data_IF_512502848253
#
_entry.id   IF_512502848253
#
_cell.length_a   1.000
_cell.length_b   1.000
_cell.length_c   1.000
_cell.angle_alpha   90.00
_cell.angle_beta   90.00
_cell.angle_gamma   90.00
#
_symmetry.space_group_name_H-M   'P 1'
#
loop_
_entity.id
_entity.type
_entity.pdbx_description
1 polymer ?
#
# COMPACT_ATOMS: atom_id res chain seq x y z
N UNK A 1 -71.93 -6.41 34.31
CA UNK A 1 -70.54 -6.71 34.86
C UNK A 1 -69.73 -7.02 33.40
N UNK A 2 -69.41 -5.92 32.46
CA UNK A 2 -68.54 -6.72 31.01
C UNK A 2 -66.56 -6.04 31.67
N UNK A 3 -65.85 -7.00 31.08
CA UNK A 3 -65.47 -7.07 31.80
C UNK A 3 -63.96 -6.52 29.77
N UNK A 4 -63.45 -5.42 30.24
CA UNK A 4 -62.87 -5.16 28.59
C UNK A 4 -61.55 -5.86 28.59
N UNK A 5 -61.27 -6.70 27.94
CA UNK A 5 -59.91 -7.08 27.69
C UNK A 5 -58.49 -6.16 27.51
N UNK A 6 -58.06 -5.75 28.01
CA UNK A 6 -56.63 -5.04 27.76
C UNK A 6 -55.97 -5.81 26.85
N UNK A 7 -55.86 -5.41 25.73
CA UNK A 7 -54.40 -5.99 24.33
C UNK A 7 -53.20 -5.41 24.95
N UNK A 8 -52.15 -6.24 25.02
CA UNK A 8 -51.10 -5.09 25.40
C UNK A 8 -50.38 -4.66 24.39
N UNK A 9 -50.46 -3.61 24.16
CA UNK A 9 -49.97 -2.89 22.60
C UNK A 9 -48.13 -3.26 22.94
N UNK A 10 -47.46 -3.78 22.07
CA UNK A 10 -46.39 -4.28 21.23
C UNK A 10 -45.72 -2.91 20.89
N UNK A 11 -45.39 -2.39 22.01
CA UNK A 11 -44.04 -1.65 21.55
C UNK A 11 -42.90 -1.96 20.65
N UNK A 12 -42.88 -1.78 19.50
CA UNK A 12 -42.35 -2.14 18.74
C UNK A 12 -40.93 -1.15 18.39
N UNK A 13 -40.21 -0.64 19.38
CA UNK A 13 -38.96 -0.66 19.34
C UNK A 13 -37.91 -0.72 18.43
N UNK A 14 -38.34 0.49 17.31
CA UNK A 14 -37.37 0.73 16.49
C UNK A 14 -35.87 0.70 16.91
N UNK A 15 -35.20 -0.35 16.77
CA UNK A 15 -33.54 -0.37 16.63
C UNK A 15 -33.28 0.80 15.99
N UNK A 16 -33.16 1.90 16.26
CA UNK A 16 -32.28 3.21 15.15
C UNK A 16 -31.15 2.25 14.81
N UNK A 17 -31.03 1.19 14.38
CA UNK A 17 -29.94 1.08 13.40
C UNK A 17 -28.71 2.31 13.76
N UNK A 18 -27.88 1.87 14.04
CA UNK A 18 -27.43 3.35 14.46
C UNK A 18 -26.36 3.86 13.02
N UNK A 19 -27.13 5.22 13.21
CA UNK A 19 -26.26 6.09 11.52
C UNK A 19 -25.25 6.86 10.99
N UNK A 20 -24.27 6.02 12.66
CA UNK A 20 -23.31 6.50 12.55
C UNK A 20 -22.22 4.72 12.45
N UNK A 21 -22.92 4.23 11.88
CA UNK A 21 -22.53 2.70 11.12
C UNK A 21 -21.46 3.17 10.46
N UNK A 22 -19.76 2.73 10.34
CA UNK A 22 -18.64 3.34 9.13
C UNK A 22 -18.18 2.13 8.82
N UNK A 23 -18.58 1.32 7.27
CA UNK A 23 -17.89 0.91 7.30
C UNK A 23 -16.22 0.58 6.44
N UNK A 24 -15.63 -0.17 6.47
CA UNK A 24 -14.15 -0.59 6.23
C UNK A 24 -13.16 0.04 7.04
N UNK A 25 -12.84 0.03 8.02
CA UNK A 25 -12.33 1.01 8.95
C UNK A 25 -10.84 0.47 8.93
N UNK A 26 -10.05 -0.06 9.20
CA UNK A 26 -9.27 -0.77 8.73
C UNK A 26 -8.88 -1.60 7.19
N UNK A 27 -7.77 -1.57 7.32
CA UNK A 27 -7.29 -2.13 5.66
C UNK A 27 -5.92 -2.90 5.95
N UNK A 28 -5.70 -4.28 5.10
CA UNK A 28 -4.78 -4.97 4.83
C UNK A 28 -4.16 -5.07 3.36
N UNK A 29 -3.30 -4.67 2.73
CA UNK A 29 -2.60 -5.35 1.51
C UNK A 29 -1.33 -6.02 1.57
N UNK A 30 -1.85 -6.65 0.55
CA UNK A 30 -0.28 -7.81 0.01
C UNK A 30 -0.20 -7.56 -1.15
N UNK A 31 1.06 -7.61 -1.12
CA UNK A 31 1.62 -6.67 -2.74
C UNK A 31 2.83 -7.47 -3.34
N UNK A 32 2.81 -7.57 -4.62
CA UNK A 32 4.41 -7.61 -5.49
C UNK A 32 4.67 -6.53 -5.91
N UNK A 33 5.97 -6.31 -5.55
CA UNK A 33 6.48 -4.85 -5.99
C UNK A 33 7.86 -4.93 -7.26
N UNK A 34 7.30 -4.25 -7.71
CA UNK A 34 8.06 -3.94 -9.19
C UNK A 34 8.70 -2.61 -9.56
N UNK A 35 9.61 -2.21 -9.79
CA UNK A 35 10.16 -0.63 -10.07
C UNK A 35 10.26 -1.13 -11.89
N UNK A 36 9.62 0.05 -12.43
CA UNK A 36 9.48 0.70 -13.66
C UNK A 36 10.92 1.85 -13.93
N UNK A 37 11.11 1.60 -15.03
CA UNK A 37 11.53 2.23 -15.74
C UNK A 37 13.22 2.29 -15.56
N UNK A 38 13.25 0.56 -15.46
CA UNK A 38 14.45 -0.02 -15.03
C UNK A 38 15.45 0.93 -16.08
N UNK A 39 16.84 0.66 -15.71
CA UNK A 39 17.39 0.85 -16.80
C UNK A 39 18.13 -0.38 -17.65
N UNK A 40 19.18 -0.21 -18.67
CA UNK A 40 18.88 -1.50 -18.82
C UNK A 40 20.11 -2.67 -18.13
N UNK A 41 20.21 -4.28 -17.94
CA UNK A 41 20.23 -5.13 -17.02
C UNK A 41 19.71 -5.02 -15.57
N UNK A 42 19.02 -4.26 -15.90
CA UNK A 42 18.18 -4.32 -14.04
C UNK A 42 16.98 -5.41 -14.60
N UNK A 43 16.90 -6.10 -13.83
CA UNK A 43 16.08 -7.35 -13.81
C UNK A 43 15.99 -7.97 -12.22
N UNK A 44 14.85 -7.95 -11.63
CA UNK A 44 13.98 -8.61 -10.51
C UNK A 44 14.42 -9.96 -10.60
N UNK A 45 15.35 -10.14 -9.50
CA UNK A 45 15.39 -11.67 -9.34
C UNK A 45 14.62 -12.79 -8.41
N UNK A 46 13.87 -12.43 -7.39
CA UNK A 46 13.16 -12.43 -6.37
C UNK A 46 11.87 -12.09 -6.54
N UNK A 47 10.93 -12.74 -5.93
CA UNK A 47 9.66 -12.51 -5.31
C UNK A 47 9.95 -10.98 -4.58
N UNK A 48 9.63 -9.72 -4.52
CA UNK A 48 10.00 -8.62 -3.82
C UNK A 48 8.01 -8.47 -3.41
N UNK A 49 8.36 -8.66 -2.06
CA UNK A 49 6.55 -8.56 -1.37
C UNK A 49 6.64 -7.17 -0.95
N UNK A 50 5.55 -6.69 -0.86
CA UNK A 50 4.70 -5.57 0.08
C UNK A 50 3.72 -6.02 0.69
N UNK A 51 3.87 -5.52 1.80
CA UNK A 51 2.99 -5.70 3.12
C UNK A 51 2.21 -4.20 3.43
N UNK A 52 1.06 -4.09 3.76
CA UNK A 52 0.53 -2.89 4.36
C UNK A 52 -0.86 -2.61 4.96
N UNK A 53 -0.74 -1.82 5.86
CA UNK A 53 -2.11 -1.62 6.68
C UNK A 53 -2.34 -0.47 7.38
N UNK A 54 -3.47 -0.29 7.81
CA UNK A 54 -3.39 1.21 8.74
C UNK A 54 -5.11 0.99 9.07
N UNK A 55 -5.42 2.43 8.81
CA UNK A 55 -7.07 2.75 9.26
C UNK A 55 -7.51 3.81 8.31
N UNK A 56 -8.68 3.56 8.03
CA UNK A 56 -9.22 4.53 6.80
C UNK A 56 -10.46 5.04 7.70
N UNK A 57 -11.00 6.47 7.52
CA UNK A 57 -11.90 7.71 8.00
C UNK A 57 -13.16 7.96 6.83
N UNK A 58 -14.05 7.29 6.79
CA UNK A 58 -15.04 7.13 5.64
C UNK A 58 -16.03 8.55 5.63
N UNK A 59 -16.06 9.29 5.01
CA UNK A 59 -16.86 10.55 4.78
C UNK A 59 -17.72 10.35 3.52
N UNK A 60 -19.23 10.05 3.64
CA UNK A 60 -19.57 9.67 2.73
C UNK A 60 -20.51 10.71 2.19
N UNK A 61 -20.68 11.61 0.71
CA UNK A 61 -20.90 12.34 0.08
C UNK A 61 -22.29 12.27 -0.19
N UNK A 62 -23.02 11.07 -0.03
CA UNK A 62 -24.65 11.34 -0.54
C UNK A 62 -25.38 10.32 0.49
N UNK A 63 -26.63 10.53 0.48
CA UNK A 63 -28.00 10.00 1.12
C UNK A 63 -27.47 8.21 1.28
N UNK A 64 -27.74 7.92 0.36
CA UNK A 64 -27.15 6.52 0.29
C UNK A 64 -26.46 5.31 0.38
N UNK A 65 -25.07 6.69 0.65
CA UNK A 65 -23.62 6.37 1.40
C UNK A 65 -22.68 5.48 0.14
N UNK A 66 -23.52 5.27 -1.01
CA UNK A 66 -22.31 4.77 -1.99
C UNK A 66 -21.48 5.33 -2.79
N UNK A 67 -21.06 6.35 -2.67
CA UNK A 67 -20.43 7.32 -2.49
C UNK A 67 -19.53 8.05 -1.61
N UNK A 68 -18.01 8.22 -1.23
CA UNK A 68 -17.30 8.47 -0.17
C UNK A 68 -16.25 9.41 -0.29
N UNK A 69 -15.68 10.02 0.37
CA UNK A 69 -13.92 10.54 0.79
C UNK A 69 -13.39 9.51 1.97
N UNK A 70 -12.20 8.92 1.83
CA UNK A 70 -11.60 8.16 2.82
C UNK A 70 -10.38 9.14 3.16
N UNK A 71 -9.80 8.83 4.44
CA UNK A 71 -8.46 9.15 4.37
C UNK A 71 -7.83 8.36 5.92
N UNK A 72 -6.87 8.55 6.07
CA UNK A 72 -6.60 8.30 7.56
C UNK A 72 -4.86 7.81 7.32
N UNK A 73 -4.33 6.88 7.70
CA UNK A 73 -2.70 6.46 8.34
C UNK A 73 -2.46 5.18 8.17
N UNK A 74 -1.59 4.77 7.81
CA UNK A 74 -0.90 3.27 7.53
C UNK A 74 0.60 3.33 7.45
N UNK A 75 1.24 2.02 7.52
CA UNK A 75 1.93 1.66 7.62
C UNK A 75 2.46 0.90 6.22
N UNK A 76 3.46 1.08 5.24
CA UNK A 76 3.91 -0.11 4.62
C UNK A 76 5.43 -0.35 4.54
N UNK A 77 5.71 -1.39 4.35
CA UNK A 77 6.94 -2.48 4.60
C UNK A 77 6.75 -3.05 2.79
N UNK A 78 8.12 -2.38 2.15
CA UNK A 78 8.33 -2.95 0.89
C UNK A 78 9.77 -3.72 0.62
N UNK A 79 9.86 -4.97 0.17
CA UNK A 79 11.04 -5.44 -0.28
C UNK A 79 11.07 -5.54 -1.58
N UNK A 80 12.07 -5.12 -1.88
CA UNK A 80 12.57 -4.92 -3.29
C UNK A 80 13.56 -6.45 -3.41
N UNK A 81 13.76 -7.54 -4.41
CA UNK A 81 14.87 -8.24 -4.29
C UNK A 81 14.99 -7.92 -5.86
N UNK A 82 16.31 -7.41 -6.50
CA UNK A 82 16.63 -6.86 -7.72
C UNK A 82 18.35 -6.78 -7.97
N UNK A 83 18.85 -6.90 -9.06
CA UNK A 83 20.15 -7.23 -9.06
C UNK A 83 20.92 -5.68 -9.07
N UNK A 84 20.16 -4.96 -8.40
CA UNK A 84 20.92 -3.31 -7.92
C UNK A 84 21.63 -3.60 -6.59
N UNK A 85 23.30 -3.57 -7.13
CA UNK A 85 24.49 -3.88 -5.84
C UNK A 85 24.27 -2.19 -5.31
N UNK A 86 23.97 -2.34 -4.22
CA UNK A 86 24.14 -1.25 -3.24
C UNK A 86 24.73 -1.11 -1.81
N UNK A 87 26.75 -0.67 -2.25
CA UNK A 87 27.59 -1.00 -1.41
C UNK A 87 28.18 0.45 -1.45
N UNK A 88 29.27 0.06 -0.45
CA UNK A 88 29.88 1.53 0.08
C UNK A 88 29.32 1.69 1.46
N UNK A 89 28.90 3.10 1.93
CA UNK A 89 29.16 3.22 3.46
C UNK A 89 27.42 3.77 3.56
N UNK A 90 27.21 4.43 4.79
CA UNK A 90 25.56 4.55 4.71
C UNK A 90 25.74 6.32 4.47
N UNK A 91 26.39 7.42 3.93
CA UNK A 91 27.11 8.69 3.95
C UNK A 91 27.06 8.30 1.89
N UNK A 92 27.94 7.58 1.38
CA UNK A 92 28.57 7.32 0.06
C UNK A 92 27.99 6.19 -0.08
N UNK A 93 26.66 6.29 -0.72
CA UNK A 93 26.56 4.48 -0.97
C UNK A 93 27.05 4.28 -2.72
N UNK A 94 27.26 3.20 -2.59
CA UNK A 94 27.62 2.96 -4.43
C UNK A 94 26.63 2.02 -5.33
N UNK A 95 26.77 2.44 -6.21
CA UNK A 95 25.34 1.63 -6.91
C UNK A 95 25.68 1.19 -8.15
N UNK A 96 25.81 -0.30 -8.53
CA UNK A 96 25.92 -1.05 -9.68
C UNK A 96 24.98 -1.77 -10.15
N UNK A 97 25.34 -2.29 -11.70
CA UNK A 97 24.02 -3.60 -11.80
C UNK A 97 25.05 -4.95 -11.59
N UNK A 98 24.65 -5.84 -10.87
CA UNK A 98 25.69 -7.09 -10.68
C UNK A 98 24.69 -7.97 -11.80
N UNK A 99 25.99 -8.32 -12.51
CA UNK A 99 25.33 -9.18 -13.94
C UNK A 99 25.14 -10.71 -13.23
N UNK A 100 25.03 -11.78 -14.66
CA UNK A 100 24.91 -13.09 -14.08
C UNK A 100 25.94 -13.47 -13.46
N UNK A 101 27.09 -13.44 -13.88
CA UNK A 101 28.29 -13.83 -13.21
C UNK A 101 28.72 -13.33 -11.87
N UNK A 102 28.30 -12.36 -11.57
CA UNK A 102 28.08 -11.65 -9.87
C UNK A 102 27.42 -12.38 -9.01
N UNK A 103 28.66 -13.70 -8.33
CA UNK A 103 28.34 -14.01 -6.99
C UNK A 103 27.66 -13.95 -6.22
N UNK A 104 26.71 -13.60 -6.02
CA UNK A 104 25.62 -13.03 -4.31
C UNK A 104 24.46 -13.55 -4.01
N UNK A 105 24.59 -14.32 -2.54
CA UNK A 105 24.05 -14.97 -2.46
C UNK A 105 22.46 -14.61 -2.27
N UNK A 106 22.48 -12.88 -1.73
CA UNK A 106 21.24 -12.02 -1.28
C UNK A 106 21.84 -10.37 -1.79
N UNK A 107 21.03 -10.36 -2.49
CA UNK A 107 21.03 -8.71 -2.53
C UNK A 107 19.45 -7.94 -3.09
N UNK A 108 19.11 -7.56 -2.30
CA UNK A 108 17.52 -6.46 -1.54
C UNK A 108 17.69 -5.04 -1.05
N UNK A 109 16.85 -4.56 -1.65
CA UNK A 109 16.65 -3.37 -0.62
C UNK A 109 15.23 -3.59 0.26
N UNK A 110 15.24 -3.11 1.30
CA UNK A 110 13.53 -2.36 2.13
C UNK A 110 13.65 -1.04 2.75
N UNK A 111 12.08 -0.68 2.82
CA UNK A 111 11.87 0.91 3.02
C UNK A 111 10.38 0.22 4.06
N UNK A 112 10.23 0.68 5.03
CA UNK A 112 9.37 1.48 5.62
C UNK A 112 8.50 2.43 5.79
N UNK A 113 7.34 2.67 5.27
CA UNK A 113 7.03 3.54 5.23
C UNK A 113 5.63 3.96 6.31
N UNK A 114 5.52 5.51 6.22
CA UNK A 114 4.21 5.89 7.14
C UNK A 114 3.85 6.66 5.63
N UNK A 115 2.03 5.96 5.62
CA UNK A 115 1.29 6.23 4.54
C UNK A 115 0.10 7.18 5.35
N UNK A 116 -0.27 8.17 4.04
CA UNK A 116 -1.11 9.42 4.19
C UNK A 116 -2.31 8.84 2.89
N UNK A 117 -3.42 8.00 2.85
CA UNK A 117 -4.17 7.59 1.66
C UNK A 117 -5.40 8.60 1.97
N UNK A 118 -5.26 9.17 0.36
CA UNK A 118 -6.66 9.54 0.44
C UNK A 118 -7.47 9.05 -0.84
N UNK A 119 -8.86 8.60 -0.50
CA UNK A 119 -9.17 7.64 -1.18
C UNK A 119 -10.67 7.88 -1.81
N UNK A 120 -11.41 7.91 -3.07
CA UNK A 120 -12.68 8.23 -3.28
C UNK A 120 -12.85 6.49 -3.30
N UNK A 121 -14.32 6.39 -2.72
CA UNK A 121 -14.90 5.27 -2.74
C UNK A 121 -15.51 5.30 -3.42
N UNK A 122 -16.48 4.58 -3.90
CA UNK A 122 -17.41 3.88 -5.05
C UNK A 122 -17.83 2.78 -4.68
N UNK A 123 -19.77 2.66 -4.39
CA UNK A 123 -19.93 1.06 -3.98
C UNK A 123 -21.15 0.88 -4.67
N UNK A 124 -21.53 -0.41 -5.26
CA UNK A 124 -22.86 -0.73 -6.00
C UNK A 124 -24.22 -0.75 -5.39
N UNK A 125 -23.80 -0.72 -3.85
CA UNK A 125 -24.66 -1.12 -3.19
C UNK A 125 -25.96 -0.39 -2.03
N UNK A 126 -26.50 -0.18 -1.13
CA UNK A 126 -26.98 0.14 -0.33
C UNK A 126 -27.51 -0.28 1.01
N UNK A 127 -27.55 0.32 2.02
CA UNK A 127 -27.36 -0.39 3.27
C UNK A 127 -28.04 -1.91 3.75
N UNK A 128 -28.89 -2.16 2.87
CA UNK A 128 -29.55 -3.27 2.92
C UNK A 128 -28.77 -4.80 2.39
N UNK A 129 -27.74 -5.07 1.61
CA UNK A 129 -27.33 -5.59 0.96
C UNK A 129 -25.99 -5.59 1.00
N UNK A 130 -25.40 -7.34 1.82
CA UNK A 130 -24.09 -7.50 1.97
C UNK A 130 -23.34 -7.54 0.90
N UNK A 131 -23.35 -7.64 -0.52
CA UNK A 131 -22.93 -8.17 -1.69
C UNK A 131 -22.96 -7.35 -2.49
N UNK A 132 -21.85 -6.43 -2.81
CA UNK A 132 -21.38 -5.18 -3.28
C UNK A 132 -19.68 -5.18 -4.06
N UNK A 133 -19.73 -4.77 -5.10
CA UNK A 133 -18.50 -4.27 -5.87
C UNK A 133 -18.45 -2.96 -5.13
N UNK A 134 -16.90 -2.79 -4.72
CA UNK A 134 -15.58 -1.88 -4.68
C UNK A 134 -14.76 -1.39 -5.39
N UNK A 135 -15.02 -0.36 -5.99
CA UNK A 135 -14.14 0.36 -6.56
C UNK A 135 -13.53 1.64 -5.99
N UNK A 136 -12.32 1.75 -5.42
CA UNK A 136 -11.68 2.44 -4.43
C UNK A 136 -10.69 2.72 -5.60
N UNK A 137 -10.26 4.48 -5.79
CA UNK A 137 -9.46 4.86 -6.38
C UNK A 137 -8.88 6.07 -5.64
N UNK A 138 -7.30 6.21 -5.89
CA UNK A 138 -7.02 7.15 -4.52
C UNK A 138 -5.44 7.43 -4.69
N UNK A 139 -4.99 8.64 -4.06
CA UNK A 139 -3.63 9.05 -3.68
C UNK A 139 -3.09 8.53 -2.47
N UNK A 140 -1.97 8.07 -2.74
CA UNK A 140 -1.26 7.42 -1.38
C UNK A 140 0.00 8.84 -0.97
N UNK A 141 0.20 9.29 -0.16
CA UNK A 141 1.48 9.82 0.35
C UNK A 141 2.24 9.23 1.40
N UNK A 142 3.37 8.71 1.18
CA UNK A 142 4.28 7.88 1.84
C UNK A 142 5.86 8.58 2.62
N UNK A 143 5.88 8.55 3.54
CA UNK A 143 6.76 8.82 4.28
C UNK A 143 8.10 8.22 4.87
N UNK A 144 9.24 8.51 4.11
CA UNK A 144 10.08 7.15 4.45
C UNK A 144 10.92 7.33 5.69
N UNK A 145 9.98 6.22 6.82
CA UNK A 145 11.01 5.67 8.39
C UNK A 145 12.02 5.63 8.18
N UNK A 146 12.37 4.58 7.78
CA UNK A 146 13.43 3.47 7.24
C UNK A 146 13.93 2.69 6.39
N UNK A 147 15.24 3.09 5.63
CA UNK A 147 15.65 1.79 4.97
C UNK A 147 16.95 1.12 5.09
N UNK A 148 16.69 -0.21 4.51
CA UNK A 148 17.63 -0.95 4.40
C UNK A 148 18.30 -1.78 3.35
N UNK A 149 19.33 -2.07 2.61
CA UNK A 149 19.63 -2.51 1.98
C UNK A 149 20.90 -3.56 1.94
N UNK A 150 20.94 -5.00 1.70
CA UNK A 150 21.87 -5.71 2.27
C UNK A 150 22.21 -6.58 0.49
N UNK A 151 23.22 -6.16 0.83
CA UNK A 151 24.11 -7.01 -0.55
C UNK A 151 25.05 -8.10 0.39
N UNK A 152 25.16 -9.17 -0.09
CA UNK A 152 26.14 -10.25 0.35
C UNK A 152 26.24 -11.31 -0.62
N UNK A 153 27.68 -11.52 -0.45
CA UNK A 153 28.44 -11.84 -1.86
C UNK A 153 29.57 -12.96 -1.39
N UNK A 154 30.83 -13.27 -2.15
CA UNK A 154 31.87 -14.45 -1.19
C UNK A 154 32.45 -13.34 -0.48
N UNK A 155 32.41 -12.12 -1.18
CA UNK A 155 33.69 -11.64 -0.71
C UNK A 155 33.17 -10.65 0.72
N UNK A 156 32.28 -10.93 1.57
CA UNK A 156 31.24 -10.51 2.56
C UNK A 156 30.05 -10.23 2.61
N UNK A 157 29.41 -9.40 3.75
CA UNK A 157 28.13 -8.75 3.32
C UNK A 157 28.20 -7.04 4.54
N UNK A 158 27.83 -6.15 2.89
CA UNK A 158 27.37 -5.10 3.47
C UNK A 158 25.76 -4.96 3.64
N UNK A 159 25.97 -3.74 4.78
CA UNK A 159 24.43 -3.47 4.87
C UNK A 159 24.48 -1.97 5.21
N UNK A 160 23.85 -1.41 4.61
CA UNK A 160 23.27 0.19 4.55
C UNK A 160 22.21 0.21 4.76
N UNK A 161 21.86 1.60 6.03
CA UNK A 161 20.73 1.80 6.64
C UNK A 161 20.50 3.55 6.46
N UNK A 162 19.14 3.80 6.10
CA UNK A 162 18.75 5.17 6.70
C UNK A 162 19.83 5.98 5.11
N UNK A 163 19.96 5.16 3.74
CA UNK A 163 20.35 5.34 2.88
C UNK A 163 19.66 7.05 2.14
N UNK A 164 20.70 8.62 2.62
CA UNK A 164 20.35 9.16 1.33
C UNK A 164 19.45 9.46 0.82
N UNK A 165 20.21 9.05 -0.58
CA UNK A 165 19.48 8.92 -2.05
C UNK A 165 18.18 8.08 -1.93
N UNK A 166 17.95 7.60 -1.23
CA UNK A 166 15.90 7.16 -1.55
C UNK A 166 15.70 8.73 -1.23
N UNK A 167 14.27 8.77 -1.62
CA UNK A 167 13.47 9.69 -1.43
C UNK A 167 12.76 9.79 -0.26
N UNK A 168 12.31 10.64 0.33
CA UNK A 168 12.00 11.31 2.01
C UNK A 168 10.63 10.61 1.52
N UNK A 169 9.78 11.13 0.74
CA UNK A 169 8.30 11.68 0.24
C UNK A 169 8.48 10.74 -0.98
N UNK A 170 7.34 10.19 -0.83
CA UNK A 170 6.79 9.12 -2.08
C UNK A 170 5.50 9.77 -2.46
N UNK A 171 5.16 9.52 -3.33
CA UNK A 171 3.93 9.53 -3.97
C UNK A 171 3.10 9.33 -5.10
N UNK A 172 2.23 8.63 -5.27
CA UNK A 172 1.62 7.69 -6.08
C UNK A 172 0.26 7.29 -6.73
N UNK A 173 -0.66 6.72 -7.11
CA UNK A 173 -2.03 7.06 -7.56
C UNK A 173 -2.31 5.49 -7.07
N UNK A 174 -3.38 5.13 -6.36
CA UNK A 174 -3.59 3.42 -6.55
C UNK A 174 -5.29 3.35 -6.95
N UNK A 175 -5.51 2.19 -7.34
CA UNK A 175 -6.71 1.71 -7.69
C UNK A 175 -7.07 -0.07 -6.81
N UNK A 176 -8.64 0.20 -6.67
CA UNK A 176 -8.69 -1.49 -5.60
C UNK A 176 -9.96 -1.21 -6.16
N UNK A 177 -10.29 -2.71 -6.63
CA UNK A 177 -11.25 -3.11 -7.57
C UNK A 177 -11.93 -4.40 -6.74
N UNK A 178 -13.01 -4.85 -6.44
CA UNK A 178 -13.11 -5.88 -6.15
C UNK A 178 -14.09 -6.27 -5.03
N UNK A 179 -14.70 -7.37 -4.82
CA UNK A 179 -15.96 -8.03 -4.60
C UNK A 179 -16.09 -8.52 -2.95
N UNK A 180 -17.08 -7.98 -1.72
CA UNK A 180 -16.90 -8.19 -0.85
C UNK A 180 -15.29 -7.67 -0.51
N UNK A 181 -14.92 -8.68 0.63
CA UNK A 181 -13.61 -8.71 1.45
C UNK A 181 -12.22 -8.41 0.47
N UNK A 182 -12.30 -9.13 -0.31
CA UNK A 182 -10.97 -9.36 -1.06
C UNK A 182 -10.95 -8.33 -2.24
N UNK A 183 -10.18 -7.34 -2.27
CA UNK A 183 -10.12 -6.48 -3.81
C UNK A 183 -8.60 -6.66 -4.24
N UNK A 184 -8.23 -6.96 -5.41
CA UNK A 184 -7.55 -6.12 -6.50
C UNK A 184 -7.09 -4.84 -6.06
N UNK A 185 -5.81 -4.61 -5.87
CA UNK A 185 -4.97 -3.25 -5.70
C UNK A 185 -3.76 -3.21 -6.83
N UNK A 186 -3.94 -2.27 -7.21
CA UNK A 186 -2.50 -1.28 -7.99
C UNK A 186 -1.99 -0.29 -7.74
N UNK A 187 -1.43 -0.03 -7.66
CA UNK A 187 -0.76 1.31 -7.37
C UNK A 187 0.94 1.34 -8.06
N UNK A 188 0.72 3.28 -8.84
CA UNK A 188 2.04 3.49 -9.14
C UNK A 188 2.73 4.70 -8.76
N UNK A 189 3.76 4.53 -8.03
CA UNK A 189 4.62 5.79 -7.83
C UNK A 189 4.63 7.02 -8.41
N UNK A 190 4.43 8.32 -8.19
CA UNK A 190 4.22 9.26 -9.67
C UNK A 190 5.84 9.65 -9.26
N UNK A 191 6.23 9.67 -8.31
CA UNK A 191 7.86 9.94 -7.98
C UNK A 191 8.60 8.97 -8.19
N UNK A 192 9.98 9.39 -8.22
CA UNK A 192 11.18 7.86 -8.17
C UNK A 192 11.62 7.50 -6.53
N UNK A 193 11.89 6.21 -6.77
CA UNK A 193 12.24 5.61 -5.45
C UNK A 193 13.79 6.08 -4.85
N UNK A 194 14.58 6.70 -5.72
CA UNK A 194 15.53 7.39 -5.44
C UNK A 194 15.54 8.66 -5.85
N UNK A 195 15.77 9.75 -5.12
CA UNK A 195 15.88 11.19 -5.52
C UNK A 195 17.14 11.53 -6.19
N UNK A 196 18.25 10.92 -6.04
CA UNK A 196 19.41 10.49 -6.78
C UNK A 196 20.03 8.98 -6.86
N UNK A 197 19.84 8.47 -8.27
CA UNK A 197 20.57 7.52 -8.34
C UNK A 197 21.44 7.13 -9.69
N UNK A 198 22.21 7.55 -9.61
CA UNK A 198 23.35 7.19 -11.06
C UNK A 198 24.36 5.79 -10.53
N UNK A 199 23.88 5.21 -11.51
CA UNK A 199 24.32 3.92 -12.17
C UNK A 199 25.28 3.82 -13.41
N UNK A 200 26.56 3.75 -13.08
CA UNK A 200 27.72 3.97 -14.27
C UNK A 200 27.84 4.89 -14.64
N UNK A 201 27.39 6.28 -14.44
CA UNK A 201 27.60 7.52 -14.70
C UNK A 201 26.66 8.02 -14.85
N UNK A 202 25.67 6.97 -15.51
CA UNK A 202 23.73 7.66 -15.90
C UNK A 202 22.72 8.07 -15.10
N UNK A 203 22.13 8.83 -14.78
CA UNK A 203 20.72 9.34 -14.21
C UNK A 203 19.69 8.52 -14.52
N UNK A 204 19.24 7.55 -13.20
CA UNK A 204 18.13 6.88 -13.67
C UNK A 204 16.83 7.21 -12.76
N UNK A 205 15.75 7.26 -12.92
CA UNK A 205 14.61 7.41 -12.34
C UNK A 205 13.72 6.15 -12.44
N UNK A 206 13.39 5.55 -11.36
CA UNK A 206 13.12 4.57 -10.94
C UNK A 206 11.64 4.59 -10.28
N UNK A 207 10.60 4.38 -10.63
CA UNK A 207 9.43 4.39 -9.89
C UNK A 207 8.95 3.12 -9.05
N UNK A 208 7.83 3.26 -8.51
CA UNK A 208 7.58 1.82 -7.86
C UNK A 208 6.04 1.61 -8.67
N UNK A 209 5.97 0.02 -8.67
CA UNK A 209 4.10 -0.09 -9.30
C UNK A 209 4.33 -1.65 -8.24
N UNK A 210 3.62 -1.39 -7.55
CA UNK A 210 2.63 -2.61 -6.89
C UNK A 210 1.15 -2.82 -6.70
N UNK A 211 1.36 -4.29 -7.15
CA UNK A 211 0.08 -4.97 -7.74
C UNK A 211 0.14 -6.40 -7.01
N UNK A 212 -1.57 -6.61 -6.27
CA UNK A 212 -1.63 -7.25 -5.48
C UNK A 212 -3.22 -7.24 -4.75
N UNK A 213 -3.80 -7.59 -3.57
CA UNK A 213 -4.35 -7.83 -2.94
C UNK A 213 -4.65 -6.44 -1.69
N UNK A 214 -6.12 -6.40 -1.63
CA UNK A 214 -6.30 -6.09 -0.53
C UNK A 214 -7.27 -5.97 0.22
N UNK A 215 -7.61 -5.83 1.51
CA UNK A 215 -8.55 -6.74 2.55
C UNK A 215 -9.32 -5.40 3.19
N UNK A 216 -10.61 -5.09 3.05
CA UNK A 216 -11.28 -4.16 3.84
C UNK A 216 -11.97 -4.84 5.42
N UNK A 217 -11.56 -4.02 6.09
CA UNK A 217 -12.05 -5.22 7.62
C UNK A 217 -13.00 -3.70 8.43
N UNK A 218 -14.33 -4.16 9.44
CA UNK A 218 -14.38 -3.61 10.19
C UNK A 218 -13.76 -3.63 11.28
#
# INVERSE_FOLDING_TARGET
MAQEEIKPKKEVYEVKIDSLYREDQFYFAFTYNTLQQKPAGLNQQKFSIGIGGGFLRDMPINKNRTKAFATGLGVSYNNYNQNLGISGTSQAPVYSILGPQSNFDKNKFTQLLIDVPLEFRWRTSTYESYKFWRIYGGMKFSYLAYSKSVLENSEGRTVITNNPDFNKLLYGLYLSAGYNTLNVYAYYGLNPVFKSLTIEGEKTKMNSLNVGVIFYIL
#
